data_IF_830276719387
#
_entry.id   IF_830276719387
#
_cell.length_a   1.000
_cell.length_b   1.000
_cell.length_c   1.000
_cell.angle_alpha   90.00
_cell.angle_beta   90.00
_cell.angle_gamma   90.00
#
_symmetry.space_group_name_H-M   'P 1'
#
loop_
_entity.id
_entity.type
_entity.pdbx_description
1 polymer ?
#
# COMPACT_ATOMS: atom_id res chain seq x y z
N UNK A 1 -19.64 -8.72 3.11
CA UNK A 1 -21.28 -8.68 2.86
C UNK A 1 -21.47 -7.41 1.81
N UNK A 2 -21.40 -7.81 0.57
CA UNK A 2 -22.26 -7.11 -0.49
C UNK A 2 -23.92 -6.63 -0.36
N UNK A 3 -24.10 -5.64 0.40
CA UNK A 3 -25.51 -4.29 0.16
C UNK A 3 -25.84 -4.41 -1.10
N UNK A 4 -26.71 -5.25 -1.67
CA UNK A 4 -26.65 -5.45 -3.34
C UNK A 4 -27.72 -3.72 -3.61
N UNK A 5 -27.93 -3.15 -3.30
CA UNK A 5 -29.02 -2.35 -3.05
C UNK A 5 -28.22 -0.41 -3.12
N UNK A 6 -27.37 -0.48 -2.93
CA UNK A 6 -26.57 1.14 -2.97
C UNK A 6 -26.00 1.12 -4.04
N UNK A 7 -26.33 2.11 -4.79
CA UNK A 7 -26.13 2.35 -5.47
C UNK A 7 -24.35 3.36 -5.42
N UNK A 8 -23.30 2.93 -6.15
CA UNK A 8 -21.85 4.16 -5.46
C UNK A 8 -22.20 5.40 -5.60
N UNK A 9 -22.79 5.57 -6.47
CA UNK A 9 -23.28 7.12 -6.24
C UNK A 9 -23.71 7.82 -5.11
N UNK A 10 -24.98 7.15 -4.38
CA UNK A 10 -25.01 7.62 -3.09
C UNK A 10 -23.94 6.84 -2.05
N UNK A 11 -22.72 6.38 -2.33
CA UNK A 11 -21.75 6.42 -1.28
C UNK A 11 -21.28 8.09 -1.28
N UNK A 12 -21.11 8.35 0.10
CA UNK A 12 -20.77 9.89 0.15
C UNK A 12 -19.12 9.39 0.71
N UNK A 13 -18.01 9.62 -0.35
CA UNK A 13 -16.69 9.71 -0.46
C UNK A 13 -15.86 10.94 -1.01
N UNK A 14 -16.13 12.03 0.45
CA UNK A 14 -15.61 13.32 0.16
C UNK A 14 -14.04 13.43 0.47
N UNK A 15 -13.17 12.41 0.48
CA UNK A 15 -11.87 12.13 0.38
C UNK A 15 -11.54 11.54 -1.23
N UNK A 16 -12.45 11.05 -1.72
CA UNK A 16 -12.27 10.05 -3.21
C UNK A 16 -11.68 10.90 -4.42
N UNK A 17 -12.32 12.29 -4.27
CA UNK A 17 -12.03 13.36 -5.23
C UNK A 17 -10.20 13.40 -5.19
N UNK A 18 -9.49 13.32 -3.95
CA UNK A 18 -8.45 13.86 -3.74
C UNK A 18 -7.62 12.63 -4.11
N UNK A 19 -8.13 11.49 -4.44
CA UNK A 19 -6.76 10.28 -4.77
C UNK A 19 -7.13 10.55 -6.53
N UNK A 20 -5.57 10.32 -6.53
CA UNK A 20 -5.39 10.13 -8.19
C UNK A 20 -5.95 9.39 -8.85
N UNK A 21 -6.39 9.79 -9.80
CA UNK A 21 -7.36 9.08 -10.75
C UNK A 21 -6.59 8.76 -12.18
N UNK A 22 -5.43 9.24 -12.58
CA UNK A 22 -4.61 9.40 -13.34
C UNK A 22 -3.15 8.60 -13.14
N UNK A 23 -3.49 7.71 -12.60
CA UNK A 23 -2.01 6.63 -12.31
C UNK A 23 -2.11 5.53 -12.71
N UNK A 24 -0.79 4.73 -13.44
CA UNK A 24 -0.97 3.53 -13.88
C UNK A 24 -1.48 2.35 -12.71
N UNK A 25 -2.29 1.68 -13.14
CA UNK A 25 -2.48 0.21 -12.48
C UNK A 25 -1.34 -0.70 -12.65
N UNK A 26 -0.90 -1.04 -11.05
CA UNK A 26 0.00 -1.97 -11.27
C UNK A 26 -0.39 -3.76 -10.12
N UNK A 27 0.63 -4.77 -10.31
CA UNK A 27 0.06 -5.61 -9.53
C UNK A 27 0.59 -5.69 -8.27
N UNK A 28 0.31 -5.03 -6.96
CA UNK A 28 0.62 -4.74 -5.74
C UNK A 28 0.95 -5.66 -4.83
N UNK A 29 1.66 -6.06 -4.02
CA UNK A 29 1.79 -6.87 -3.15
C UNK A 29 0.47 -6.73 -1.92
N UNK A 30 0.62 -5.26 -1.78
CA UNK A 30 -0.76 -4.81 -0.64
C UNK A 30 0.19 -4.96 0.78
N UNK A 31 0.81 -5.48 1.20
CA UNK A 31 1.76 -5.77 2.74
C UNK A 31 2.85 -6.31 2.39
N UNK A 32 4.03 -4.99 1.95
CA UNK A 32 4.93 -5.74 2.00
C UNK A 32 6.40 -4.99 2.64
N UNK A 33 6.51 -5.79 4.12
CA UNK A 33 6.70 -5.50 5.08
C UNK A 33 7.73 -6.39 4.84
N UNK A 34 9.05 -6.12 5.92
CA UNK A 34 10.36 -6.99 6.01
C UNK A 34 10.23 -8.07 6.57
N UNK A 35 9.02 -8.52 7.41
CA UNK A 35 8.92 -9.98 7.75
C UNK A 35 8.35 -10.53 6.40
N UNK A 36 7.82 -10.42 5.53
CA UNK A 36 7.45 -11.20 4.31
C UNK A 36 8.25 -11.22 3.02
N UNK A 37 9.91 -10.17 3.28
CA UNK A 37 10.54 -10.57 2.21
C UNK A 37 11.27 -11.94 3.33
N UNK A 38 12.34 -12.99 2.71
CA UNK A 38 12.94 -14.24 2.82
C UNK A 38 14.56 -13.58 1.62
N UNK A 39 15.13 -13.95 2.60
CA UNK A 39 16.66 -13.12 2.62
C UNK A 39 17.90 -14.42 2.14
N UNK A 40 18.68 -14.83 1.50
CA UNK A 40 19.50 -15.63 1.72
C UNK A 40 20.76 -15.19 2.80
N UNK A 41 21.32 -16.55 3.54
CA UNK A 41 21.98 -16.42 4.93
C UNK A 41 23.38 -15.76 4.03
N UNK A 42 24.15 -15.59 2.70
CA UNK A 42 24.64 -15.28 1.97
C UNK A 42 25.49 -14.09 2.26
N UNK A 43 26.90 -14.01 2.06
CA UNK A 43 27.23 -12.26 1.90
C UNK A 43 27.87 -11.92 -0.03
N UNK A 44 26.73 -10.95 -0.05
CA UNK A 44 26.16 -10.19 -0.19
C UNK A 44 24.37 -11.00 0.37
N UNK A 45 23.47 -10.80 0.78
CA UNK A 45 22.85 -10.93 0.87
C UNK A 45 22.00 -10.76 -0.50
N UNK A 46 20.98 -11.86 -0.86
CA UNK A 46 20.15 -11.90 -1.57
C UNK A 46 18.65 -12.28 -1.49
N UNK A 47 17.49 -11.02 -2.42
CA UNK A 47 15.98 -11.88 -1.81
C UNK A 47 16.06 -12.90 -2.68
N UNK A 48 15.00 -13.86 -1.50
CA UNK A 48 15.23 -15.16 -2.17
C UNK A 48 13.71 -15.68 -2.39
N UNK A 49 12.48 -15.18 -1.72
CA UNK A 49 11.32 -15.01 -2.17
C UNK A 49 9.92 -13.43 -1.79
N UNK A 50 9.56 -13.27 -1.97
CA UNK A 50 8.16 -12.32 -1.12
C UNK A 50 7.26 -13.35 -1.01
N UNK A 51 6.79 -13.54 0.06
CA UNK A 51 5.81 -14.17 0.75
C UNK A 51 4.60 -13.32 1.12
N UNK A 52 3.57 -14.41 1.59
CA UNK A 52 1.62 -13.43 2.17
C UNK A 52 1.20 -12.59 0.92
N UNK A 53 1.10 -13.10 0.23
CA UNK A 53 0.36 -12.23 -1.44
C UNK A 53 -1.11 -12.34 -1.11
N UNK A 54 -2.02 -12.88 0.09
CA UNK A 54 -3.30 -13.02 0.36
C UNK A 54 -4.15 -11.77 0.20
N UNK A 55 -3.44 -10.19 0.17
CA UNK A 55 -3.54 -8.93 -0.04
C UNK A 55 -3.02 -8.50 -1.59
N UNK A 56 -2.52 -9.38 -2.04
CA UNK A 56 -2.21 -8.90 -3.74
C UNK A 56 -3.17 -8.52 -4.92
N UNK A 57 -2.92 -7.89 -5.51
CA UNK A 57 -3.92 -7.48 -6.62
C UNK A 57 -3.30 -6.53 -7.61
N UNK A 58 -4.57 -5.77 -8.46
CA UNK A 58 -4.20 -4.76 -9.25
C UNK A 58 -4.91 -3.70 -8.61
N UNK A 59 -3.99 -2.66 -8.21
CA UNK A 59 -4.01 -1.52 -7.86
C UNK A 59 -3.70 -0.22 -8.43
N UNK A 60 -3.97 0.76 -7.95
CA UNK A 60 -3.35 2.36 -8.48
C UNK A 60 -1.80 2.05 -8.22
N UNK A 61 -1.29 2.70 -8.29
CA UNK A 61 0.75 2.41 -8.61
C UNK A 61 1.05 3.00 -6.97
N UNK A 62 0.48 4.01 -6.83
CA UNK A 62 0.75 4.68 -5.53
C UNK A 62 0.26 3.38 -4.30
N UNK A 63 -0.95 2.74 -4.28
CA UNK A 63 -0.87 2.10 -3.30
C UNK A 63 -0.20 1.07 -2.43
N UNK A 64 0.73 0.63 -3.34
CA UNK A 64 2.27 -0.03 -3.18
C UNK A 64 3.04 0.49 -1.82
N UNK A 65 2.74 2.03 -1.79
CA UNK A 65 4.05 2.71 -1.12
C UNK A 65 2.98 2.75 0.46
N UNK A 66 2.23 3.41 -0.34
CA UNK A 66 0.80 3.96 1.07
C UNK A 66 0.61 2.88 2.06
N UNK A 67 0.64 1.09 1.31
CA UNK A 67 0.03 0.17 2.00
C UNK A 67 0.98 -0.23 3.02
N UNK A 68 2.19 -0.19 2.12
CA UNK A 68 3.34 -0.67 2.91
C UNK A 68 4.14 -0.26 3.89
N UNK A 69 4.09 1.44 3.80
CA UNK A 69 4.05 2.10 4.92
C UNK A 69 3.08 2.15 6.11
N UNK A 70 1.93 2.10 5.67
CA UNK A 70 0.81 2.09 6.93
C UNK A 70 1.03 0.76 8.01
N UNK A 71 1.49 -0.40 7.10
CA UNK A 71 1.97 -2.00 8.04
C UNK A 71 2.72 -1.98 8.31
N UNK A 72 3.86 -0.86 8.51
CA UNK A 72 4.87 -1.22 9.56
C UNK A 72 5.43 -0.24 10.59
N UNK A 73 6.01 -0.47 11.26
CA UNK A 73 6.07 0.25 12.52
C UNK A 73 6.71 1.76 12.00
N UNK A 74 5.84 2.63 12.93
CA UNK A 74 6.45 4.37 12.41
C UNK A 74 7.46 4.38 13.03
N UNK A 75 8.39 5.02 12.46
CA UNK A 75 9.57 5.86 12.18
C UNK A 75 10.99 4.65 12.62
N UNK A 76 10.30 3.49 11.83
CA UNK A 76 11.22 2.41 11.45
C UNK A 76 12.47 2.61 10.73
N UNK A 77 13.43 2.13 10.74
CA UNK A 77 14.25 1.76 9.65
C UNK A 77 13.80 1.66 8.41
N UNK A 78 13.05 0.31 8.05
CA UNK A 78 12.18 0.09 7.16
C UNK A 78 11.51 1.50 6.66
N UNK A 79 10.66 2.04 7.29
CA UNK A 79 9.86 2.95 6.59
C UNK A 79 10.78 4.12 6.15
N UNK A 80 11.50 4.90 7.50
CA UNK A 80 12.51 5.91 6.46
C UNK A 80 13.78 6.10 5.89
N UNK A 81 13.83 4.35 5.99
CA UNK A 81 15.48 4.73 4.68
C UNK A 81 15.05 3.68 3.86
N UNK A 82 14.61 2.06 4.08
CA UNK A 82 14.11 1.54 2.68
C UNK A 82 13.37 1.54 2.25
N UNK A 83 11.74 2.09 2.71
CA UNK A 83 10.59 2.06 1.44
C UNK A 83 11.14 3.16 0.64
N UNK A 84 11.74 4.35 0.61
CA UNK A 84 12.04 5.38 -0.36
C UNK A 84 12.84 4.74 -1.30
N UNK A 85 13.75 3.61 -0.93
CA UNK A 85 14.54 3.36 -1.88
C UNK A 85 14.38 2.55 -2.71
N UNK A 86 13.06 1.79 -2.19
CA UNK A 86 12.44 0.37 -3.30
C UNK A 86 11.06 1.10 -3.88
N UNK A 87 10.65 1.91 -3.23
CA UNK A 87 9.55 2.69 -3.74
C UNK A 87 9.07 3.68 -3.72
N UNK A 88 8.53 4.19 -5.20
CA UNK A 88 8.14 5.74 -5.31
C UNK A 88 7.35 6.62 -4.61
N UNK A 89 7.75 7.32 -3.49
CA UNK A 89 7.07 7.83 -2.65
C UNK A 89 5.74 8.45 -3.67
N UNK A 90 4.64 8.65 -3.38
CA UNK A 90 2.97 9.40 -3.97
C UNK A 90 2.71 10.61 -3.29
N UNK A 91 2.74 11.46 -4.28
CA UNK A 91 2.04 12.78 -3.61
C UNK A 91 0.89 12.73 -3.19
N UNK A 92 0.44 11.28 -2.85
CA UNK A 92 -0.99 11.40 -2.28
C UNK A 92 -1.29 10.46 -1.02
N UNK A 93 0.04 10.59 -0.46
CA UNK A 93 0.33 10.03 0.79
C UNK A 93 -0.81 10.33 1.72
N UNK A 94 -0.56 11.72 2.32
CA UNK A 94 -1.48 12.28 3.13
C UNK A 94 -2.91 12.24 3.06
N UNK A 95 -3.57 12.12 1.68
CA UNK A 95 -4.82 12.01 1.14
C UNK A 95 -5.15 10.27 1.54
N UNK A 96 -4.53 9.85 1.32
CA UNK A 96 -4.91 8.59 1.84
C UNK A 96 -4.60 8.21 3.38
N UNK A 97 -4.02 9.22 3.76
CA UNK A 97 -3.80 8.66 5.00
C UNK A 97 -5.18 9.20 5.85
N UNK A 98 -5.77 10.14 5.44
CA UNK A 98 -6.78 10.69 5.60
C UNK A 98 -8.63 9.90 5.26
N UNK A 99 -8.39 9.14 4.19
CA UNK A 99 -8.92 7.99 3.59
C UNK A 99 -9.41 6.90 4.53
N UNK A 100 -7.96 6.57 4.62
CA UNK A 100 -8.24 5.28 5.49
C UNK A 100 -8.64 5.79 6.74
N UNK A 101 -8.07 6.91 7.21
CA UNK A 101 -8.55 7.07 8.88
C UNK A 101 -10.10 7.47 8.90
N UNK A 102 -10.77 8.17 7.83
CA UNK A 102 -11.74 8.37 7.84
C UNK A 102 -13.63 7.21 7.68
N UNK A 103 -12.47 5.79 6.71
CA UNK A 103 -13.18 5.17 6.69
C UNK A 103 -12.61 3.45 6.76
N UNK A 104 -11.65 3.16 7.02
CA UNK A 104 -10.45 2.16 7.53
C UNK A 104 -11.95 1.38 8.42
N UNK A 105 -11.54 0.39 8.43
CA UNK A 105 -12.17 -1.27 9.63
C UNK A 105 -11.38 -0.07 11.30
#
# INVERSE_FOLDING_TARGET
MRQPDLDPADILDPYRESLPDNCPIHFTHADLNPVNIMVSEDSPCRVMAILDWEQSGWYPAYWEFCKAEMTTEFDSEWQTTYLPKVLDEPDCIEVFYSYINAFGP
#
